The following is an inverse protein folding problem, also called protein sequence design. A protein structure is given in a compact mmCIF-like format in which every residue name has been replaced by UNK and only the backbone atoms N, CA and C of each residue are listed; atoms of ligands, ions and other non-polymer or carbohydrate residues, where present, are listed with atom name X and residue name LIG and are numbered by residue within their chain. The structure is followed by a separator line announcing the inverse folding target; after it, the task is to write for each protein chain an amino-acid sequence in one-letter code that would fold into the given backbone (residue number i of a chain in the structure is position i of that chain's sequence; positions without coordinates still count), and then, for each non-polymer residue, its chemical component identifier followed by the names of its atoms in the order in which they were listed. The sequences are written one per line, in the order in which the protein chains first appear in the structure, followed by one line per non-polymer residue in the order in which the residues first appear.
data_IF_618467203620
#
_entry.id   IF_618467203620
#
_cell.length_a   1.000
_cell.length_b   1.000
_cell.length_c   1.000
_cell.angle_alpha   90.00
_cell.angle_beta   90.00
_cell.angle_gamma   90.00
#
_symmetry.space_group_name_H-M   'P 1'
#
loop_
_entity.id
_entity.type
_entity.pdbx_description
1 polymer ?
#
# COMPACT_ATOMS: atom_id res chain seq x y z
N UNK A 1 28.99 -15.01 11.14
CA UNK A 1 28.23 -13.84 11.47
C UNK A 1 27.83 -13.23 10.48
N UNK A 2 26.55 -12.92 10.24
CA UNK A 2 26.20 -12.73 8.89
C UNK A 2 26.07 -11.17 8.53
N UNK A 3 26.44 -11.68 7.23
CA UNK A 3 26.69 -10.19 6.63
C UNK A 3 25.53 -10.11 5.66
N UNK A 4 23.99 -9.84 5.66
CA UNK A 4 23.45 -9.47 5.33
C UNK A 4 23.41 -8.31 4.48
N UNK A 5 24.23 -7.95 3.51
CA UNK A 5 24.46 -6.15 2.95
C UNK A 5 23.29 -5.95 2.10
N UNK A 6 22.20 -5.38 2.72
CA UNK A 6 21.34 -4.13 1.45
C UNK A 6 21.42 -5.05 0.05
N UNK A 7 20.19 -5.50 0.31
CA UNK A 7 18.95 -5.46 -1.04
C UNK A 7 19.50 -4.02 -1.81
N UNK A 8 19.91 -3.64 -2.88
CA UNK A 8 19.77 -2.29 -3.81
C UNK A 8 18.69 -2.52 -4.32
N UNK A 9 18.01 -1.43 -4.27
CA UNK A 9 16.96 -1.08 -5.22
C UNK A 9 17.46 0.48 -5.41
N UNK A 10 18.36 0.31 -6.36
CA UNK A 10 18.11 1.53 -7.43
C UNK A 10 17.55 1.36 -9.15
N UNK A 11 16.27 1.43 -8.93
CA UNK A 11 15.87 1.33 -9.98
C UNK A 11 14.33 2.09 -9.95
N UNK A 12 14.37 3.48 -9.93
CA UNK A 12 13.60 4.83 -10.45
C UNK A 12 12.03 3.75 -11.23
N UNK A 13 11.01 3.49 -10.61
CA UNK A 13 9.72 3.22 -11.19
C UNK A 13 8.78 3.72 -10.07
N UNK A 14 7.82 4.52 -10.79
CA UNK A 14 6.94 5.16 -9.88
C UNK A 14 6.05 3.91 -9.72
N UNK A 15 5.97 2.93 -10.20
CA UNK A 15 5.00 1.08 -9.92
C UNK A 15 4.90 0.98 -8.63
N UNK A 16 7.01 0.37 -8.49
CA UNK A 16 7.20 0.20 -7.58
C UNK A 16 6.99 1.01 -6.29
N UNK A 17 6.95 2.58 -6.27
CA UNK A 17 6.84 3.11 -5.47
C UNK A 17 5.15 3.25 -4.92
N UNK A 18 4.17 3.10 -5.82
CA UNK A 18 2.92 2.75 -5.34
C UNK A 18 2.56 1.90 -4.68
N UNK A 19 3.21 0.20 -5.41
CA UNK A 19 3.00 -0.79 -4.64
C UNK A 19 3.32 -0.73 -3.04
N UNK A 20 5.00 -0.23 -2.83
CA UNK A 20 5.20 0.15 -1.45
C UNK A 20 4.17 0.87 -0.99
N UNK A 21 3.67 1.89 -0.93
CA UNK A 21 2.98 2.55 -0.18
C UNK A 21 2.07 2.34 0.39
N UNK A 22 1.31 0.62 -0.84
CA UNK A 22 0.18 0.13 -0.76
C UNK A 22 0.50 -1.27 0.41
N UNK A 23 1.48 -1.61 0.55
CA UNK A 23 1.98 -2.42 1.47
C UNK A 23 2.09 -2.15 2.58
N UNK A 24 2.75 -0.98 2.55
CA UNK A 24 2.64 -0.11 4.01
C UNK A 24 1.31 0.43 4.44
N UNK A 25 -0.01 0.42 3.44
CA UNK A 25 -1.10 0.89 4.08
C UNK A 25 -1.91 -0.84 4.85
N UNK A 26 -1.93 -1.57 4.16
CA UNK A 26 -2.29 -2.74 4.49
C UNK A 26 -1.74 -3.10 5.51
N UNK A 27 -0.05 -3.22 6.29
CA UNK A 27 0.22 -3.39 7.28
C UNK A 27 0.33 -1.93 8.58
N UNK A 28 -0.52 -1.52 8.07
CA UNK A 28 -0.79 -0.25 8.66
C UNK A 28 -2.19 -0.78 9.50
N UNK A 29 -2.88 -0.93 8.34
CA UNK A 29 -4.39 -1.75 8.96
C UNK A 29 -4.38 -2.95 9.41
N UNK A 30 -3.34 -3.46 9.20
CA UNK A 30 -3.49 -4.90 10.32
C UNK A 30 -2.52 -4.84 11.23
N UNK A 31 -2.43 -3.30 12.40
CA UNK A 31 -1.61 -3.66 13.40
C UNK A 31 -2.83 -3.55 14.63
N UNK A 32 -2.48 -4.63 15.97
CA UNK A 32 -3.17 -4.17 16.99
C UNK A 32 -4.29 -2.58 17.01
N UNK A 33 -3.24 -1.60 16.93
CA UNK A 33 -3.59 -0.47 17.39
C UNK A 33 -2.90 0.43 16.03
N UNK A 34 -4.16 0.49 15.06
CA UNK A 34 -3.44 1.31 13.33
C UNK A 34 -3.64 2.73 13.81
N UNK A 35 -2.57 3.59 13.39
CA UNK A 35 -2.64 5.02 13.03
C UNK A 35 -3.47 5.61 12.35
N UNK A 36 -4.66 5.73 12.33
CA UNK A 36 -5.09 6.78 11.60
C UNK A 36 -5.19 7.61 10.59
N UNK A 37 -4.23 8.96 11.21
CA UNK A 37 -3.94 9.74 10.72
C UNK A 37 -2.87 9.21 10.26
N UNK A 38 -1.50 8.06 9.88
CA UNK A 38 -0.77 7.51 8.57
C UNK A 38 -1.68 6.88 7.73
N UNK A 39 -2.49 5.68 8.00
CA UNK A 39 -3.97 5.57 7.12
C UNK A 39 -4.58 6.52 6.15
N UNK A 40 -4.82 7.33 7.07
CA UNK A 40 -5.32 8.70 6.31
C UNK A 40 -4.29 9.31 4.79
N UNK A 41 -3.19 9.60 5.31
CA UNK A 41 -1.98 9.88 4.81
C UNK A 41 -1.72 8.92 3.19
N UNK A 42 -2.02 7.96 3.67
CA UNK A 42 -1.47 6.80 2.73
C UNK A 42 -2.89 6.16 1.55
N UNK A 43 -3.96 6.69 2.15
CA UNK A 43 -5.15 6.68 1.35
C UNK A 43 -5.06 7.64 0.34
N UNK A 44 -4.55 8.86 0.81
CA UNK A 44 -4.48 10.53 0.06
C UNK A 44 -3.57 9.99 -1.24
N UNK A 45 -2.40 9.41 -0.86
CA UNK A 45 -1.37 9.07 -1.50
C UNK A 45 -1.69 7.91 -2.50
N UNK A 46 -2.67 7.40 -2.14
CA UNK A 46 -2.75 6.07 -2.86
C UNK A 46 -4.17 6.36 -4.10
N UNK A 47 -4.70 7.72 -3.96
CA UNK A 47 -5.77 7.73 -4.50
C UNK A 47 -7.17 6.62 -4.10
N UNK A 48 -7.09 6.29 -2.92
CA UNK A 48 -8.07 5.43 -2.48
C UNK A 48 -9.34 6.24 -1.40
N UNK A 49 -10.23 6.04 -1.23
CA UNK A 49 -11.30 6.64 -0.64
C UNK A 49 -11.37 6.21 0.96
N UNK A 50 -10.89 7.08 1.32
CA UNK A 50 -10.37 6.84 3.27
C UNK A 50 -12.19 6.78 3.63
N UNK A 51 -12.11 5.79 4.84
CA UNK A 51 -13.64 5.13 5.80
C UNK A 51 -13.21 5.60 7.14
N UNK A 52 -13.61 5.64 8.05
CA UNK A 52 -13.52 5.20 9.24
C UNK A 52 -14.36 4.23 9.88
N UNK A 53 -15.05 3.44 9.01
CA UNK A 53 -15.43 2.08 9.00
C UNK A 53 -14.14 1.27 8.27
N UNK A 54 -13.62 0.33 9.30
CA UNK A 54 -12.37 -0.48 9.10
C UNK A 54 -13.06 -1.85 7.99
N UNK A 55 -14.40 -2.27 7.70
CA UNK A 55 -14.68 -3.01 6.56
C UNK A 55 -14.48 -2.54 5.43
N UNK A 56 -15.24 -0.81 5.35
CA UNK A 56 -15.14 -0.38 4.35
C UNK A 56 -13.79 0.11 3.69
N UNK A 57 -13.04 0.07 4.79
CA UNK A 57 -11.68 0.92 3.92
C UNK A 57 -10.90 -0.34 3.63
N UNK A 58 -10.85 -1.46 4.15
CA UNK A 58 -10.43 -2.74 3.60
C UNK A 58 -11.01 -2.84 2.31
N UNK A 59 -12.22 -2.59 2.46
CA UNK A 59 -12.95 -2.52 0.74
C UNK A 59 -12.42 -2.21 -0.18
N UNK A 60 -12.17 -0.59 0.07
CA UNK A 60 -11.59 -0.16 -0.84
C UNK A 60 -10.47 0.00 -1.21
N UNK A 61 -9.26 -0.46 -0.15
CA UNK A 61 -8.28 -0.74 -0.71
C UNK A 61 -8.09 -2.03 -1.36
N UNK A 62 -8.86 -3.18 -1.28
CA UNK A 62 -8.88 -4.39 -1.87
C UNK A 62 -8.97 -4.46 -3.68
N UNK A 63 -10.14 -2.93 -3.69
CA UNK A 63 -10.63 -2.63 -4.97
C UNK A 63 -9.28 -2.11 -6.06
N UNK A 64 -8.70 -1.21 -5.35
CA UNK A 64 -7.51 -0.42 -5.76
C UNK A 64 -6.34 -1.51 -6.23
N UNK A 65 -6.36 -2.51 -5.27
CA UNK A 65 -5.50 -3.56 -5.59
C UNK A 65 -5.41 -4.36 -6.54
N UNK A 66 -6.89 -4.81 -7.14
CA UNK A 66 -7.50 -5.49 -8.22
C UNK A 66 -7.26 -4.30 -9.50
N UNK A 67 -7.57 -3.50 -9.12
CA UNK A 67 -7.42 -2.40 -10.45
C UNK A 67 -5.93 -2.39 -10.87
N UNK A 68 -4.64 -2.41 -10.27
CA UNK A 68 -3.20 -2.26 -10.10
C UNK A 68 -2.81 -3.28 -10.90
N UNK A 69 -3.25 -4.85 -10.32
CA UNK A 69 -3.28 -6.05 -10.96
C UNK A 69 -3.85 -5.91 -12.33
N UNK A 70 -5.28 -5.71 -12.32
CA UNK A 70 -6.11 -5.73 -14.08
C UNK A 70 -5.05 -4.90 -15.06
N UNK A 71 -4.68 -3.81 -14.73
CA UNK A 71 -4.02 -3.27 -15.63
C UNK A 71 -2.43 -3.85 -15.92
N UNK A 72 -2.29 -4.61 -15.37
CA UNK A 72 -0.46 -5.32 -15.34
C UNK A 72 -0.73 -6.71 -16.03
N UNK A 73 -1.71 -7.33 -15.88
CA UNK A 73 -2.19 -8.37 -16.94
C UNK A 73 -2.57 -7.41 -18.04
N UNK A 74 -3.20 -6.32 -18.55
CA UNK A 74 -3.43 -5.79 -20.04
C UNK A 74 -2.27 -5.71 -20.36
N UNK A 75 -1.39 -5.86 -20.23
CA UNK A 75 0.42 -4.82 -20.94
C UNK A 75 1.05 -5.69 -21.18
#
# INVERSE_FOLDING_TARGET
MNKESVKIYKKSNQSNQKVYLLESLVDELMKENPNQQNIKDLCVSLEIPYSLDASTQIGNVFNKLQSLKAQAINR
#
